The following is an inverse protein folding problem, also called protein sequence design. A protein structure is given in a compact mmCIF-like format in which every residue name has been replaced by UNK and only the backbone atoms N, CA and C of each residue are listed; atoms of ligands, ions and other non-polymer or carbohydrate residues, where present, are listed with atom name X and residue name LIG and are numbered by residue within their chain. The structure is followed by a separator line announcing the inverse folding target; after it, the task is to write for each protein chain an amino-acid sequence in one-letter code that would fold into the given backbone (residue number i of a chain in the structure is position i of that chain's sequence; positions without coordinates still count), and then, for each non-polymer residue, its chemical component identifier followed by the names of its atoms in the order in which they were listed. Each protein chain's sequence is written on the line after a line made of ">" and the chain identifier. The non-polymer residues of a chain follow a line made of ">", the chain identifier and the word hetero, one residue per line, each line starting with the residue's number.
data_IF_426670307622
#
_entry.id   IF_426670307622
#
_cell.length_a   1.000
_cell.length_b   1.000
_cell.length_c   1.000
_cell.angle_alpha   90.00
_cell.angle_beta   90.00
_cell.angle_gamma   90.00
#
_symmetry.space_group_name_H-M   'P 1'
#
loop_
_entity.id
_entity.type
_entity.pdbx_description
1 polymer ?
#
# COMPACT_ATOMS: atom_id res chain seq x y z
N UNK A 1 -8.96 -0.39 -1.21
CA UNK A 1 -9.26 0.30 -0.09
C UNK A 1 -10.47 1.08 0.22
N UNK A 2 -10.78 1.00 1.06
CA UNK A 2 -12.22 1.73 1.38
C UNK A 2 -12.02 2.05 3.12
N UNK A 3 -12.44 3.66 3.61
CA UNK A 3 -12.46 3.85 4.69
C UNK A 3 -13.98 3.64 4.81
N UNK A 4 -14.10 3.07 6.27
CA UNK A 4 -15.43 3.05 6.72
C UNK A 4 -15.64 3.55 8.49
N UNK A 5 -16.51 3.43 9.35
CA UNK A 5 -16.60 3.68 10.32
C UNK A 5 -16.42 2.52 11.29
N UNK A 6 -15.89 2.56 12.43
CA UNK A 6 -15.87 1.36 13.17
C UNK A 6 -16.75 1.14 14.12
N UNK A 7 -17.64 2.09 14.54
CA UNK A 7 -18.87 2.21 15.11
C UNK A 7 -19.76 3.17 14.37
N UNK A 8 -20.63 2.72 14.26
CA UNK A 8 -22.07 3.94 13.83
C UNK A 8 -22.64 4.85 15.14
N UNK A 9 -21.54 5.76 15.25
CA UNK A 9 -22.01 7.32 16.13
C UNK A 9 -22.79 8.30 15.35
N UNK A 10 -24.03 8.43 15.98
CA UNK A 10 -25.08 9.56 15.33
C UNK A 10 -24.63 10.80 15.60
N UNK A 11 -23.05 11.33 14.82
CA UNK A 11 -22.50 11.97 15.10
C UNK A 11 -22.66 13.39 13.77
N UNK A 12 -22.92 14.38 13.63
CA UNK A 12 -23.23 15.74 12.65
C UNK A 12 -21.78 15.04 11.36
N UNK A 13 -22.79 14.89 10.30
CA UNK A 13 -22.22 14.47 9.14
C UNK A 13 -20.70 15.12 8.72
N UNK A 14 -20.83 16.33 9.26
CA UNK A 14 -19.44 17.29 9.35
C UNK A 14 -17.87 16.88 9.85
N UNK A 15 -18.17 16.43 11.10
CA UNK A 15 -17.24 15.59 11.85
C UNK A 15 -17.14 14.24 11.75
N UNK A 16 -17.66 13.44 11.21
CA UNK A 16 -17.53 12.26 11.01
C UNK A 16 -16.09 11.78 10.54
N UNK A 17 -15.68 12.28 10.13
CA UNK A 17 -14.44 11.92 9.19
C UNK A 17 -13.03 13.02 10.02
N UNK A 18 -13.32 13.00 11.12
CA UNK A 18 -12.16 13.75 11.84
C UNK A 18 -12.23 12.89 13.66
N UNK A 19 -12.49 12.15 13.79
CA UNK A 19 -12.03 10.95 14.59
C UNK A 19 -11.39 9.63 14.02
N UNK A 20 -10.28 10.15 14.36
CA UNK A 20 -9.16 8.93 13.50
C UNK A 20 -9.16 7.71 14.30
N UNK A 21 -10.19 7.70 15.38
CA UNK A 21 -9.88 6.46 16.39
C UNK A 21 -10.96 5.62 15.96
N UNK A 22 -12.27 6.48 15.57
CA UNK A 22 -13.35 5.71 14.65
C UNK A 22 -13.33 5.30 12.82
N UNK A 23 -11.78 5.57 12.63
CA UNK A 23 -11.93 5.47 11.22
C UNK A 23 -11.44 3.83 11.01
N UNK A 24 -11.98 3.15 10.31
CA UNK A 24 -11.52 2.00 9.64
C UNK A 24 -11.21 1.63 8.51
N UNK A 25 -9.83 0.89 8.06
CA UNK A 25 -9.73 0.87 6.87
C UNK A 25 -9.54 -0.63 5.93
N UNK A 26 -10.55 -0.82 5.47
CA UNK A 26 -11.04 -2.27 5.44
C UNK A 26 -10.45 -2.46 3.62
N UNK A 27 -9.50 -3.51 2.98
CA UNK A 27 -9.09 -4.17 2.08
C UNK A 27 -10.44 -4.54 0.77
N UNK A 28 -10.25 -3.97 -0.39
CA UNK A 28 -11.68 -4.13 -1.04
C UNK A 28 -11.34 -4.86 -2.58
N UNK A 29 -11.80 -5.56 -3.35
CA UNK A 29 -11.28 -5.95 -4.69
C UNK A 29 -10.41 -7.15 -4.46
N UNK A 30 -10.92 -8.14 -4.15
CA UNK A 30 -10.02 -9.44 -4.46
C UNK A 30 -10.16 -10.38 -5.67
N UNK A 31 -10.88 -9.66 -6.60
CA UNK A 31 -10.83 -10.68 -7.81
C UNK A 31 -9.73 -10.90 -8.46
N UNK A 32 -8.61 -10.45 -8.07
CA UNK A 32 -7.26 -11.29 -8.75
C UNK A 32 -6.37 -11.85 -7.79
N UNK A 33 -7.20 -11.31 -6.49
CA UNK A 33 -6.10 -11.76 -5.24
C UNK A 33 -6.00 -13.26 -5.19
N UNK A 34 -4.63 -13.56 -4.90
CA UNK A 34 -4.02 -14.73 -4.53
C UNK A 34 -2.90 -14.97 -3.81
N UNK A 35 -3.59 -16.36 -2.76
CA UNK A 35 -3.00 -16.40 -1.26
C UNK A 35 -1.45 -17.39 -2.04
N UNK A 36 -0.55 -16.31 -1.83
CA UNK A 36 1.16 -16.61 -2.11
C UNK A 36 2.09 -15.92 -1.02
N UNK A 37 3.12 -17.06 -0.98
CA UNK A 37 3.61 -16.75 0.06
C UNK A 37 5.29 -16.07 -0.76
N UNK A 38 5.29 -16.29 -1.91
CA UNK A 38 6.35 -15.64 -2.92
C UNK A 38 6.20 -14.23 -2.41
N UNK A 39 7.88 -14.18 -1.95
CA UNK A 39 8.58 -12.88 -2.30
C UNK A 39 8.57 -11.89 -3.74
N UNK A 40 8.21 -12.37 -4.70
CA UNK A 40 7.92 -11.86 -5.73
C UNK A 40 6.19 -11.06 -5.99
N UNK A 41 5.51 -12.20 -6.10
CA UNK A 41 4.31 -11.55 -5.74
C UNK A 41 3.99 -10.41 -4.84
N UNK A 42 4.58 -10.04 -3.77
CA UNK A 42 4.73 -9.14 -2.18
C UNK A 42 5.09 -8.07 -2.95
N UNK A 43 6.30 -8.35 -3.70
CA UNK A 43 7.30 -7.29 -4.00
C UNK A 43 6.46 -6.26 -5.26
N UNK A 44 5.57 -7.11 -5.51
CA UNK A 44 4.83 -6.21 -7.41
C UNK A 44 3.35 -5.85 -6.40
N UNK A 45 2.55 -6.64 -5.20
CA UNK A 45 2.26 -5.47 -4.55
C UNK A 45 2.19 -4.30 -4.09
N UNK A 46 3.40 -4.19 -3.58
CA UNK A 46 4.24 -3.23 -2.98
C UNK A 46 4.62 -1.98 -4.25
N UNK A 47 4.55 -2.53 -5.42
CA UNK A 47 4.82 -1.74 -6.10
C UNK A 47 4.09 -1.35 -7.34
N UNK A 48 2.77 -1.80 -7.05
CA UNK A 48 1.19 -1.28 -7.46
C UNK A 48 0.67 -0.38 -6.73
N UNK A 49 1.04 -0.58 -5.45
CA UNK A 49 0.21 0.22 -4.08
C UNK A 49 1.04 1.38 -3.94
N UNK A 50 2.75 1.51 -4.22
CA UNK A 50 3.43 2.65 -4.36
C UNK A 50 2.98 3.49 -5.84
N UNK A 51 2.93 3.07 -6.92
CA UNK A 51 2.27 3.91 -8.00
C UNK A 51 0.98 4.33 -7.91
N UNK A 52 -0.22 3.59 -7.64
CA UNK A 52 -1.63 3.95 -7.14
C UNK A 52 -1.36 5.27 -5.95
N UNK A 53 -0.72 4.95 -5.09
CA UNK A 53 -0.67 6.47 -4.15
C UNK A 53 0.21 7.50 -4.85
N UNK A 54 1.32 7.44 -5.39
CA UNK A 54 1.70 8.45 -6.36
C UNK A 54 1.45 9.29 -6.85
N UNK A 55 0.19 8.11 -7.79
CA UNK A 55 -1.16 8.37 -9.03
C UNK A 55 -1.66 9.68 -8.25
N UNK A 56 -2.60 9.51 -7.21
CA UNK A 56 -3.42 9.88 -6.73
C UNK A 56 -3.01 11.23 -5.34
N UNK A 57 -1.59 11.05 -4.97
CA UNK A 57 -1.39 11.96 -3.78
C UNK A 57 -0.47 12.12 -4.13
N UNK A 58 0.20 12.87 -5.34
CA UNK A 58 1.50 13.44 -5.40
C UNK A 58 1.94 14.51 -4.75
N UNK A 59 1.26 14.94 -3.62
CA UNK A 59 1.47 16.07 -2.80
C UNK A 59 2.44 15.65 -1.53
N UNK A 60 2.67 14.19 -0.97
CA UNK A 60 3.06 13.50 -0.09
C UNK A 60 3.77 12.38 -0.40
N UNK A 61 4.92 13.03 -0.60
CA UNK A 61 5.79 11.78 -1.33
C UNK A 61 6.51 10.65 -0.32
N UNK A 62 6.47 11.07 1.50
CA UNK A 62 6.89 10.35 1.85
C UNK A 62 5.61 9.41 2.77
N UNK A 63 4.29 9.09 2.23
CA UNK A 63 3.35 8.40 2.94
C UNK A 63 3.92 6.97 2.14
N UNK A 64 4.11 6.76 1.26
CA UNK A 64 4.84 5.54 1.15
C UNK A 64 5.83 5.12 1.70
N UNK A 65 6.72 6.02 2.73
CA UNK A 65 7.73 5.67 3.17
C UNK A 65 7.00 5.00 4.26
N UNK A 66 6.29 5.87 4.95
CA UNK A 66 5.61 5.62 6.58
C UNK A 66 5.22 3.78 6.21
N UNK A 67 4.44 3.79 5.56
CA UNK A 67 3.31 2.60 5.11
C UNK A 67 4.74 1.30 4.96
N UNK A 68 5.86 1.45 4.16
CA UNK A 68 6.75 0.27 3.90
C UNK A 68 7.66 0.42 5.36
N UNK A 69 7.80 1.36 5.91
CA UNK A 69 8.36 1.30 7.42
C UNK A 69 7.22 0.24 8.30
N UNK A 70 6.07 0.64 7.91
CA UNK A 70 5.08 -0.31 8.93
C UNK A 70 5.17 -1.68 8.68
N UNK A 71 4.87 -1.93 7.09
CA UNK A 71 5.02 -3.13 6.87
C UNK A 71 6.67 -3.84 7.00
N UNK A 72 7.69 -3.33 7.31
CA UNK A 72 8.99 -3.92 7.83
C UNK A 72 8.47 -4.16 9.22
N UNK A 73 8.44 -3.59 10.16
CA UNK A 73 7.84 -3.99 11.67
C UNK A 73 6.70 -5.07 11.60
N UNK A 74 5.66 -5.24 10.99
CA UNK A 74 4.90 -5.94 10.93
C UNK A 74 5.28 -7.55 10.42
N UNK A 75 5.75 -7.24 9.17
CA UNK A 75 6.43 -8.40 8.13
C UNK A 75 7.19 -9.22 9.19
N UNK A 76 6.81 -10.06 9.63
CA UNK A 76 7.81 -11.51 10.55
C UNK A 76 8.54 -12.18 9.82
N UNK A 77 8.46 -12.76 8.48
CA UNK A 77 9.14 -13.59 7.69
C UNK A 77 9.77 -12.79 6.32
N UNK A 78 10.84 -12.85 6.48
CA UNK A 78 11.55 -13.18 4.56
C UNK A 78 11.48 -11.41 3.72
N UNK A 79 11.33 -10.39 5.15
CA UNK A 79 11.22 -9.18 4.86
C UNK A 79 12.46 -8.41 4.09
N UNK A 80 13.69 -9.03 4.41
CA UNK A 80 14.86 -8.32 3.78
C UNK A 80 14.70 -8.98 1.98
N UNK A 81 14.12 -10.07 1.68
CA UNK A 81 13.51 -11.04 0.43
C UNK A 81 12.57 -9.75 -0.34
N UNK A 82 11.49 -9.74 0.26
CA UNK A 82 10.37 -8.88 -0.21
C UNK A 82 10.98 -7.68 -0.93
N UNK A 83 12.09 -7.10 0.15
CA UNK A 83 12.01 -5.71 -0.20
C UNK A 83 13.47 -5.63 -1.27
N UNK A 84 14.20 -6.41 -1.56
CA UNK A 84 14.65 -7.09 -2.67
C UNK A 84 14.21 -7.10 -4.46
N UNK A 85 12.89 -7.93 -3.74
CA UNK A 85 12.02 -7.98 -5.49
C UNK A 85 11.38 -7.16 -5.29
N UNK A 86 10.81 -5.75 -4.27
CA UNK A 86 10.25 -4.73 -4.56
C UNK A 86 11.47 -4.31 -5.67
N UNK A 87 12.10 -3.92 -5.27
CA UNK A 87 13.40 -2.77 -5.78
C UNK A 87 13.57 -3.36 -6.69
N UNK A 88 13.65 -4.85 -7.20
CA UNK A 88 13.81 -5.19 -8.66
C UNK A 88 12.90 -4.96 -9.75
N UNK A 89 11.11 -5.00 -8.90
CA UNK A 89 10.42 -4.60 -9.86
C UNK A 89 10.09 -3.23 -10.12
N UNK A 90 10.63 -2.03 -9.37
CA UNK A 90 10.74 -0.87 -9.32
C UNK A 90 11.47 -0.89 -9.94
N UNK A 91 12.89 -1.56 -10.66
CA UNK A 91 13.76 -0.66 -11.55
C UNK A 91 13.25 -1.29 -13.10
N UNK A 92 12.51 -2.83 -13.07
CA UNK A 92 11.93 -2.83 -13.83
C UNK A 92 10.69 -1.90 -14.64
N UNK A 93 10.14 -1.66 -13.87
CA UNK A 93 9.27 -0.18 -13.88
C UNK A 93 9.45 0.80 -13.87
N UNK A 94 10.27 1.19 -15.30
CA UNK A 94 10.09 2.93 -16.06
C UNK A 94 10.67 2.09 -17.49
N UNK A 95 10.62 2.73 -18.52
CA UNK A 95 10.79 3.19 -20.16
C UNK A 95 12.53 2.62 -19.92
N UNK A 96 13.44 1.26 -20.18
CA UNK A 96 14.45 1.07 -20.30
C UNK A 96 14.46 2.33 -21.36
N UNK A 97 15.18 3.65 -21.64
CA UNK A 97 15.83 3.74 -22.35
C UNK A 97 16.45 2.77 -23.51
N UNK A 98 16.20 2.21 -24.44
CA UNK A 98 17.18 1.30 -24.84
C UNK A 98 17.94 2.28 -25.92
N UNK A 99 19.57 2.01 -25.15
CA UNK A 99 20.48 2.38 -26.03
C UNK A 99 21.40 1.38 -26.33
N UNK A 100 21.51 0.96 -27.53
CA UNK A 100 22.40 0.66 -27.84
C UNK A 100 23.77 0.95 -28.74
#
# INVERSE_FOLDING_TARGET
>A
MLLIEKEKKDTNAEVKWLDSDNLQIVMIDFGLAQVSSSPEDKGVDLYVLERALISTHNDFPDLFKVILNSYKNYSKTNTKEILAKFEEVRARGRKRTMIG
#
